data_IF_509822441870
#
_entry.id   IF_509822441870
#
_cell.length_a   1.000
_cell.length_b   1.000
_cell.length_c   1.000
_cell.angle_alpha   90.00
_cell.angle_beta   90.00
_cell.angle_gamma   90.00
#
_symmetry.space_group_name_H-M   'P 1'
#
loop_
_entity.id
_entity.type
_entity.pdbx_description
1 polymer ?
#
# COMPACT_ATOMS: atom_id res chain seq x y z
N UNK A 1 -14.42 -7.64 -17.95
CA UNK A 1 -14.40 -6.06 -17.20
C UNK A 1 -12.88 -6.07 -17.82
N UNK A 2 -12.54 -4.81 -18.42
CA UNK A 2 -10.69 -4.59 -18.12
C UNK A 2 -10.53 -4.68 -16.91
N UNK A 3 -9.85 -5.29 -16.40
CA UNK A 3 -8.92 -4.81 -14.67
C UNK A 3 -8.30 -3.88 -15.17
N UNK A 4 -8.12 -2.81 -14.53
CA UNK A 4 -7.99 -1.80 -14.73
C UNK A 4 -6.31 -1.83 -14.19
N UNK A 5 -5.46 -2.15 -15.27
CA UNK A 5 -4.05 -2.25 -14.73
C UNK A 5 -2.61 -1.26 -14.46
N UNK A 6 -3.62 -0.36 -14.05
CA UNK A 6 -2.83 0.92 -13.83
C UNK A 6 -2.56 0.60 -12.19
N UNK A 7 -0.98 0.95 -11.37
CA UNK A 7 -0.88 0.70 -10.30
C UNK A 7 -1.18 1.83 -9.75
N UNK A 8 -1.88 2.13 -8.35
CA UNK A 8 -1.90 2.73 -7.58
C UNK A 8 -1.38 3.23 -6.38
N UNK A 9 -1.48 3.97 -5.51
CA UNK A 9 -0.49 4.23 -4.60
C UNK A 9 -1.35 3.46 -3.05
N UNK A 10 -0.69 3.02 -1.95
CA UNK A 10 -1.02 2.51 -1.34
C UNK A 10 -0.25 2.88 0.05
N UNK A 11 -0.63 3.55 1.21
CA UNK A 11 -0.23 4.35 2.17
C UNK A 11 -1.07 3.35 3.74
N UNK A 12 0.17 2.76 4.39
CA UNK A 12 -0.12 2.07 5.41
C UNK A 12 0.45 2.85 6.66
N UNK A 13 -0.34 3.04 7.68
CA UNK A 13 -0.15 3.39 9.00
C UNK A 13 -0.18 2.10 9.93
N UNK A 14 0.94 2.26 10.40
CA UNK A 14 1.21 1.04 11.58
C UNK A 14 0.39 1.98 12.70
N UNK A 15 0.14 1.11 13.85
CA UNK A 15 -0.68 1.69 14.85
C UNK A 15 0.30 1.77 16.04
N UNK A 16 1.18 0.98 16.27
CA UNK A 16 2.60 1.01 16.95
C UNK A 16 3.78 1.21 15.90
N UNK A 17 4.70 2.32 16.75
CA UNK A 17 5.64 3.66 16.04
C UNK A 17 4.85 4.43 15.31
N UNK A 18 4.07 4.59 14.93
CA UNK A 18 3.75 5.56 14.23
C UNK A 18 3.95 5.92 13.00
N UNK A 19 4.53 4.58 12.41
CA UNK A 19 5.06 4.52 11.28
C UNK A 19 4.23 4.76 9.81
N UNK A 20 4.22 5.19 8.24
CA UNK A 20 3.73 5.36 7.47
C UNK A 20 4.28 4.47 6.19
N UNK A 21 4.14 3.50 5.67
CA UNK A 21 4.76 3.16 4.50
C UNK A 21 4.13 3.42 3.60
N UNK A 22 4.82 3.83 2.10
CA UNK A 22 4.12 4.39 0.81
C UNK A 22 4.40 3.43 -0.34
N UNK A 23 3.18 2.88 -1.01
CA UNK A 23 3.90 2.04 -2.16
C UNK A 23 3.59 1.82 -3.14
N UNK A 24 3.45 1.80 -4.00
CA UNK A 24 3.08 1.08 -5.87
C UNK A 24 2.45 -0.23 -5.89
N UNK A 25 1.10 -0.26 -6.25
CA UNK A 25 0.61 -2.06 -6.07
C UNK A 25 -0.41 -1.90 -7.15
N UNK A 26 -0.67 -2.97 -7.84
CA UNK A 26 -1.88 -3.48 -8.49
C UNK A 26 -3.03 -3.00 -7.61
N UNK A 27 -4.33 -2.79 -8.35
CA UNK A 27 -5.80 -2.79 -7.65
C UNK A 27 -6.13 -3.67 -7.09
N UNK A 28 -5.52 -5.01 -7.52
CA UNK A 28 -6.10 -6.49 -6.86
C UNK A 28 -5.24 -6.52 -5.58
N UNK A 29 -4.11 -6.22 -5.77
CA UNK A 29 -3.26 -6.27 -4.13
C UNK A 29 -4.01 -5.50 -3.59
N UNK A 30 -3.74 -3.77 -3.95
CA UNK A 30 -3.61 -2.97 -2.97
C UNK A 30 -5.73 -3.28 -1.95
N UNK A 31 -6.55 -3.25 -2.88
CA UNK A 31 -7.87 -3.97 -2.17
C UNK A 31 -7.70 -5.15 -1.46
N UNK A 32 -6.62 -6.00 -1.56
CA UNK A 32 -6.46 -7.63 -0.67
C UNK A 32 -5.99 -6.65 0.48
N UNK A 33 -4.93 -5.41 0.31
CA UNK A 33 -4.49 -5.10 1.69
C UNK A 33 -5.78 -4.38 2.42
N UNK A 34 -6.61 -3.55 1.98
CA UNK A 34 -7.54 -2.75 2.75
C UNK A 34 -8.76 -3.40 3.16
N UNK A 35 -8.51 -5.04 2.60
CA UNK A 35 -9.63 -5.77 2.89
C UNK A 35 -8.70 -6.77 4.19
N UNK A 36 -7.68 -7.18 4.24
CA UNK A 36 -6.62 -7.69 5.44
C UNK A 36 -6.58 -6.95 6.73
N UNK A 37 -5.48 -5.76 5.92
CA UNK A 37 -4.89 -5.24 7.40
C UNK A 37 -5.70 -4.31 8.49
N UNK A 38 -6.80 -3.66 8.09
CA UNK A 38 -7.42 -2.89 8.93
C UNK A 38 -8.27 -4.01 10.19
N UNK A 39 -7.78 -5.58 10.04
CA UNK A 39 -7.90 -6.36 11.08
C UNK A 39 -6.79 -6.66 11.82
N UNK A 40 -5.75 -6.33 11.76
CA UNK A 40 -4.28 -5.77 12.66
C UNK A 40 -4.56 -4.23 13.18
N UNK A 41 -5.49 -3.42 12.81
CA UNK A 41 -5.03 -2.19 13.49
C UNK A 41 -4.13 -1.38 12.30
N UNK A 42 -3.83 -1.64 11.19
CA UNK A 42 -3.38 -0.96 9.99
C UNK A 42 -4.21 -0.16 9.26
N UNK A 43 -4.41 0.99 9.28
CA UNK A 43 -4.91 1.83 8.46
C UNK A 43 -4.13 2.11 6.88
N UNK A 44 -5.45 1.14 5.99
CA UNK A 44 -4.98 1.37 4.50
C UNK A 44 -5.59 2.59 3.82
N UNK A 45 -4.67 3.57 3.13
CA UNK A 45 -5.27 4.51 2.21
C UNK A 45 -4.69 4.10 0.76
N UNK A 46 -5.85 4.10 -0.23
CA UNK A 46 -5.92 4.12 -1.87
C UNK A 46 -5.97 5.49 -2.68
N UNK A 47 -5.29 5.57 -3.52
CA UNK A 47 -5.36 6.90 -4.12
C UNK A 47 -4.57 6.42 -5.89
N UNK A 48 -5.09 7.16 -6.57
CA UNK A 48 -4.34 7.56 -7.89
C UNK A 48 -2.61 8.22 -7.94
N UNK A 49 -2.40 8.87 -7.07
CA UNK A 49 -1.04 9.34 -6.86
C UNK A 49 0.00 8.54 -6.93
N UNK A 50 0.26 7.95 -8.02
CA UNK A 50 1.44 7.35 -8.17
C UNK A 50 2.42 7.96 -8.82
N UNK A 51 3.70 7.81 -8.16
CA UNK A 51 5.12 8.85 -8.63
C UNK A 51 6.27 7.66 -8.63
N UNK A 52 7.26 8.19 -9.45
CA UNK A 52 7.83 6.98 -10.20
C UNK A 52 9.31 6.71 -8.44
N UNK A 53 8.80 7.84 -7.43
CA UNK A 53 9.59 7.78 -6.28
C UNK A 53 8.81 6.57 -4.99
N UNK A 54 7.90 5.88 -5.94
CA UNK A 54 6.97 5.24 -4.98
C UNK A 54 7.70 3.27 -5.26
N UNK A 55 8.35 2.77 -4.42
CA UNK A 55 8.80 1.55 -4.41
C UNK A 55 7.21 0.50 -4.79
N UNK A 56 7.85 -0.48 -5.56
CA UNK A 56 6.81 -1.10 -5.77
C UNK A 56 6.76 -2.07 -4.79
N UNK A 57 5.43 -2.40 -4.27
CA UNK A 57 5.07 -3.98 -3.12
C UNK A 57 5.56 -5.22 -3.87
N UNK A 58 6.67 -6.32 -3.25
CA UNK A 58 6.43 -6.09 -2.13
C UNK A 58 8.06 -5.26 -2.04
N UNK A 59 8.67 -4.43 -1.47
CA UNK A 59 9.34 -3.62 -0.42
C UNK A 59 9.80 -4.14 0.56
N UNK A 60 10.94 -4.84 0.81
CA UNK A 60 11.07 -5.12 1.78
C UNK A 60 12.03 -4.44 3.01
N UNK A 61 13.50 -4.04 1.99
CA UNK A 61 13.77 -2.72 2.64
C UNK A 61 13.49 -1.74 3.02
N UNK A 62 12.00 -1.11 3.28
CA UNK A 62 11.40 -0.66 4.06
C UNK A 62 10.98 -0.80 4.95
N UNK A 63 11.26 -1.77 5.50
CA UNK A 63 10.57 -2.51 6.87
C UNK A 63 11.73 -2.61 7.51
N UNK A 64 13.24 -2.53 7.60
CA UNK A 64 14.39 -3.11 7.96
C UNK A 64 14.98 -1.55 8.97
N UNK A 65 14.46 -0.28 9.16
CA UNK A 65 14.74 0.64 9.44
C UNK A 65 14.69 0.42 11.47
#
# INVERSE_FOLDING_TARGET
MAETRTPVRVQMRFPHGGVVLRYRATPTIAARLATELPQHGVDVHIDDEVTDLLADLPHPELWSS
#
